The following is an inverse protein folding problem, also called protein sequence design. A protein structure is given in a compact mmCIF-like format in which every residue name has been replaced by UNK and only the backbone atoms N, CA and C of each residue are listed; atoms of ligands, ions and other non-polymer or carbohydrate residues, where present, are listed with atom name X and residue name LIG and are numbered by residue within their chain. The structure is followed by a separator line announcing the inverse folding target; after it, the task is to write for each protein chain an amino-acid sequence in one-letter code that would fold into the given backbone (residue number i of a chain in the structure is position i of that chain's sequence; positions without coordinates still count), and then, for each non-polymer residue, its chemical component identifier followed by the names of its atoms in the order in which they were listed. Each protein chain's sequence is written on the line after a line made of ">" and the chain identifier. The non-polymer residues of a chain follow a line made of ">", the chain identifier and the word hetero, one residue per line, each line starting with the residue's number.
data_IF_958305768932
#
_entry.id   IF_958305768932
#
_cell.length_a   1.000
_cell.length_b   1.000
_cell.length_c   1.000
_cell.angle_alpha   90.00
_cell.angle_beta   90.00
_cell.angle_gamma   90.00
#
_symmetry.space_group_name_H-M   'P 1'
#
loop_
_entity.id
_entity.type
_entity.pdbx_description
1 polymer ?
#
# COMPACT_ATOMS: atom_id res chain seq x y z
N UNK A 1 50.97 75.81 10.36
CA UNK A 1 50.69 74.57 9.99
C UNK A 1 51.09 73.94 11.57
N UNK A 2 50.15 72.89 11.71
CA UNK A 2 50.51 71.49 12.30
C UNK A 2 48.75 71.10 12.50
N UNK A 3 48.26 70.02 11.74
CA UNK A 3 48.53 68.23 11.80
C UNK A 3 47.65 67.91 13.02
N UNK A 4 46.45 67.47 12.90
CA UNK A 4 45.41 66.96 12.81
C UNK A 4 44.38 65.68 12.45
N UNK A 5 45.41 64.94 11.79
CA UNK A 5 45.17 63.58 11.25
C UNK A 5 45.36 62.28 11.24
N UNK A 6 45.94 62.05 12.57
CA UNK A 6 46.70 61.00 12.92
C UNK A 6 45.56 59.98 13.68
N UNK A 7 44.31 60.07 14.16
CA UNK A 7 43.67 59.87 15.09
C UNK A 7 42.31 58.59 14.24
N UNK A 8 41.93 59.17 13.13
CA UNK A 8 41.03 58.74 12.49
C UNK A 8 41.61 56.96 11.64
N UNK A 9 42.64 57.03 11.45
CA UNK A 9 43.43 55.15 11.23
C UNK A 9 43.65 54.26 11.90
N UNK A 10 43.72 55.08 13.07
CA UNK A 10 43.49 53.77 14.21
C UNK A 10 42.60 53.27 14.92
N UNK A 11 40.98 54.07 14.73
CA UNK A 11 40.13 53.41 15.15
C UNK A 11 39.78 52.60 14.15
N UNK A 12 39.15 52.72 12.93
CA UNK A 12 39.23 51.76 11.70
C UNK A 12 39.82 50.72 11.57
N UNK A 13 41.12 50.60 12.29
CA UNK A 13 42.50 49.41 11.74
C UNK A 13 41.52 48.71 13.29
N UNK A 14 41.15 48.78 14.32
CA UNK A 14 40.91 48.38 15.46
C UNK A 14 39.62 47.49 15.41
N UNK A 15 38.70 48.09 14.80
CA UNK A 15 37.12 47.84 14.21
C UNK A 15 37.40 46.27 13.35
N UNK A 16 38.40 46.86 12.04
CA UNK A 16 38.75 45.38 11.23
C UNK A 16 39.29 44.43 12.20
N UNK A 17 40.13 44.53 13.07
CA UNK A 17 40.84 43.55 13.71
C UNK A 17 39.97 42.75 14.98
N UNK A 18 38.99 43.80 15.44
CA UNK A 18 38.34 42.68 16.24
C UNK A 18 37.09 42.24 15.66
N UNK A 19 36.75 42.82 14.35
CA UNK A 19 35.74 41.85 13.60
C UNK A 19 36.49 40.51 12.96
N UNK A 20 37.96 40.67 12.46
CA UNK A 20 38.47 39.41 12.20
C UNK A 20 38.76 38.51 13.33
N UNK A 21 39.43 39.11 14.93
CA UNK A 21 39.69 38.35 15.62
C UNK A 21 38.06 37.30 16.34
N UNK A 22 36.98 37.94 16.19
CA UNK A 22 35.83 37.49 16.15
C UNK A 22 35.08 36.57 15.40
N UNK A 23 35.20 36.73 14.22
CA UNK A 23 35.47 35.38 12.98
C UNK A 23 35.91 34.37 13.36
N UNK A 24 37.30 34.61 13.51
CA UNK A 24 38.47 33.76 13.70
C UNK A 24 37.83 32.73 15.29
N UNK A 25 37.28 33.42 15.86
CA UNK A 25 36.68 32.60 17.52
C UNK A 25 35.50 32.13 16.85
N UNK A 26 34.69 32.43 16.34
CA UNK A 26 33.33 31.61 15.77
C UNK A 26 33.68 30.48 15.15
N UNK A 27 34.97 30.71 14.37
CA UNK A 27 35.47 29.42 13.40
C UNK A 27 35.54 28.61 14.50
N UNK A 28 36.70 28.98 15.65
CA UNK A 28 37.27 27.66 16.24
C UNK A 28 36.09 27.19 17.06
N UNK A 29 35.18 27.57 17.08
CA UNK A 29 33.94 26.85 18.11
C UNK A 29 33.55 26.15 17.01
N UNK A 30 32.83 26.77 15.96
CA UNK A 30 32.80 26.04 15.00
C UNK A 30 32.82 24.36 14.94
N UNK A 31 34.94 24.84 14.93
CA UNK A 31 35.55 23.48 14.76
C UNK A 31 35.55 22.29 15.89
N UNK A 32 35.53 23.09 17.15
CA UNK A 32 35.10 22.79 18.22
C UNK A 32 33.70 21.74 18.56
N UNK A 33 32.88 22.17 18.13
CA UNK A 33 31.64 21.66 18.10
C UNK A 33 31.53 20.05 17.00
N UNK A 34 32.20 20.65 15.70
CA UNK A 34 31.75 19.86 15.12
C UNK A 34 33.03 18.46 15.72
N UNK A 35 34.45 18.28 15.93
CA UNK A 35 34.84 17.64 16.28
C UNK A 35 34.18 16.59 17.27
N UNK A 36 33.66 17.05 18.58
CA UNK A 36 32.42 16.72 19.32
C UNK A 36 31.51 15.80 18.66
N UNK A 37 30.96 16.09 17.68
CA UNK A 37 29.82 15.67 17.04
C UNK A 37 30.24 14.43 16.33
N UNK A 38 31.50 14.75 15.55
CA UNK A 38 32.43 13.51 15.11
C UNK A 38 32.67 12.23 16.35
N UNK A 39 32.93 12.75 17.34
CA UNK A 39 33.25 11.93 18.48
C UNK A 39 32.24 11.26 18.44
N UNK A 40 31.06 11.60 18.83
CA UNK A 40 29.73 10.77 19.33
C UNK A 40 29.41 10.13 17.86
N UNK A 41 29.71 11.11 16.84
CA UNK A 41 28.87 9.60 15.44
C UNK A 41 29.97 8.46 15.50
N UNK A 42 31.42 8.35 16.07
CA UNK A 42 32.11 7.36 15.98
C UNK A 42 31.31 6.26 17.08
N UNK A 43 31.46 7.01 17.88
CA UNK A 43 30.33 6.16 19.24
C UNK A 43 29.65 5.34 19.26
N UNK A 44 28.43 6.07 18.19
CA UNK A 44 26.88 5.39 17.30
C UNK A 44 26.93 4.22 16.75
N UNK A 45 28.23 4.82 15.62
CA UNK A 45 28.71 3.45 14.57
C UNK A 45 29.38 2.28 15.11
N UNK A 46 30.11 2.79 16.08
CA UNK A 46 30.43 1.27 16.82
C UNK A 46 29.26 0.67 17.73
N UNK A 47 28.55 1.41 18.21
CA UNK A 47 27.37 0.89 18.86
C UNK A 47 26.35 -0.25 17.84
N UNK A 48 26.26 0.56 16.80
CA UNK A 48 25.51 -0.35 15.78
C UNK A 48 26.15 -1.26 14.99
N UNK A 49 27.64 -1.26 15.04
CA UNK A 49 28.55 -2.58 14.64
C UNK A 49 28.26 -3.92 15.86
N UNK A 50 28.35 -3.03 17.24
CA UNK A 50 28.19 -4.50 18.35
C UNK A 50 26.55 -4.89 18.01
N UNK A 51 25.53 -3.90 18.12
CA UNK A 51 24.09 -4.48 17.87
C UNK A 51 23.75 -5.71 16.41
N UNK A 52 24.58 -5.30 15.70
CA UNK A 52 24.13 -5.67 14.49
C UNK A 52 25.41 -7.12 14.60
N UNK A 53 26.78 -7.48 14.84
CA UNK A 53 27.18 -8.81 15.56
C UNK A 53 26.15 -9.41 16.50
N UNK A 54 25.36 -9.07 17.51
CA UNK A 54 24.45 -9.52 18.65
C UNK A 54 23.44 -10.12 17.85
N UNK A 55 22.94 -9.06 16.50
CA UNK A 55 21.87 -10.09 15.94
C UNK A 55 22.10 -11.35 15.10
N UNK A 56 23.05 -11.31 14.09
CA UNK A 56 23.48 -12.17 13.80
C UNK A 56 24.07 -13.28 14.86
N UNK A 57 24.38 -13.80 15.75
CA UNK A 57 24.40 -14.30 17.22
C UNK A 57 23.31 -14.83 17.19
N UNK A 58 22.30 -14.35 17.48
CA UNK A 58 20.85 -14.73 17.89
C UNK A 58 20.33 -15.64 16.59
N UNK A 59 20.72 -15.10 15.12
CA UNK A 59 20.07 -15.45 14.20
C UNK A 59 20.74 -16.86 14.21
N UNK A 60 22.00 -16.99 14.48
CA UNK A 60 22.48 -18.43 14.21
C UNK A 60 22.33 -19.24 15.31
N UNK A 61 22.38 -18.58 16.58
CA UNK A 61 21.47 -19.86 17.47
C UNK A 61 20.27 -20.16 17.86
N UNK A 62 19.33 -19.16 16.75
CA UNK A 62 17.95 -19.74 16.43
C UNK A 62 18.88 -21.09 15.57
N UNK A 63 18.99 -20.23 14.59
CA UNK A 63 19.04 -22.17 13.09
C UNK A 63 19.98 -23.35 13.90
N UNK A 64 20.80 -23.04 14.60
CA UNK A 64 21.26 -23.99 15.61
C UNK A 64 20.52 -25.01 16.30
N UNK A 65 19.60 -24.06 16.95
CA UNK A 65 18.48 -24.64 17.69
C UNK A 65 17.78 -25.33 16.58
N UNK A 66 16.71 -24.89 15.60
CA UNK A 66 16.15 -25.59 14.97
C UNK A 66 16.37 -26.85 14.01
N UNK A 67 17.83 -26.69 13.67
CA UNK A 67 19.00 -27.63 13.01
C UNK A 67 18.80 -28.91 14.43
N UNK A 68 19.12 -28.73 15.33
CA UNK A 68 18.78 -29.23 15.94
C UNK A 68 17.66 -30.63 16.71
N UNK A 69 17.03 -29.61 16.83
CA UNK A 69 15.42 -30.47 17.06
C UNK A 69 14.60 -31.19 15.88
N UNK A 70 15.32 -30.74 14.50
CA UNK A 70 15.12 -31.49 13.08
C UNK A 70 15.72 -32.75 13.30
N UNK A 71 16.79 -32.65 13.71
CA UNK A 71 18.10 -33.73 14.02
C UNK A 71 17.30 -34.92 15.01
N UNK A 72 16.86 -34.17 16.32
CA UNK A 72 16.52 -35.41 17.00
C UNK A 72 15.27 -35.52 16.92
N UNK A 73 14.01 -34.78 15.73
CA UNK A 73 12.71 -35.41 15.09
C UNK A 73 13.23 -36.81 14.34
N UNK A 74 14.51 -36.69 13.41
CA UNK A 74 14.65 -37.51 12.24
C UNK A 74 15.39 -38.63 13.16
N UNK A 75 15.73 -38.74 14.24
CA UNK A 75 16.47 -39.59 14.96
C UNK A 75 15.50 -40.75 15.32
N UNK A 76 14.32 -39.88 16.02
CA UNK A 76 13.15 -40.65 16.26
C UNK A 76 12.26 -41.38 15.76
N UNK A 77 12.12 -41.02 14.65
CA UNK A 77 11.92 -41.66 12.86
C UNK A 77 12.37 -42.73 12.65
N UNK A 78 13.55 -42.31 12.77
CA UNK A 78 14.60 -44.18 12.48
C UNK A 78 14.20 -45.09 13.34
N UNK A 79 13.80 -45.01 14.66
CA UNK A 79 13.39 -45.62 15.56
C UNK A 79 12.08 -46.69 15.71
N UNK A 80 11.13 -45.98 14.91
CA UNK A 80 9.83 -47.00 14.98
C UNK A 80 10.26 -47.96 13.90
N UNK A 81 9.71 -49.26 14.18
CA UNK A 81 9.72 -50.30 13.12
C UNK A 81 8.05 -50.58 12.62
N UNK A 82 8.03 -50.24 11.16
CA UNK A 82 6.68 -51.05 10.38
C UNK A 82 6.14 -52.08 10.60
N UNK A 83 5.09 -52.04 11.43
CA UNK A 83 4.90 -53.54 10.84
C UNK A 83 3.25 -53.98 11.55
N UNK A 84 2.33 -53.98 10.35
CA UNK A 84 1.10 -53.56 10.38
C UNK A 84 0.01 -55.13 11.02
N UNK A 85 -1.12 -54.52 10.71
CA UNK A 85 -2.60 -55.70 10.77
C UNK A 85 -3.03 -55.85 11.68
N UNK A 86 -3.63 -55.90 12.70
CA UNK A 86 -5.35 -56.56 12.62
C UNK A 86 -5.34 -57.75 13.79
N UNK A 87 -6.27 -57.57 14.75
CA UNK A 87 -7.54 -58.82 15.72
C UNK A 87 -6.17 -59.42 16.92
N UNK A 88 -6.87 -59.11 18.33
CA UNK A 88 -6.96 -60.24 18.76
C UNK A 88 -7.40 -59.67 20.33
N UNK A 89 -8.83 -59.25 21.00
CA UNK A 89 -9.66 -60.83 21.45
C UNK A 89 -9.30 -60.65 22.66
N UNK A 90 -10.88 -59.90 23.37
CA UNK A 90 -10.64 -60.42 24.99
C UNK A 90 -10.05 -61.52 25.64
N UNK A 91 -9.61 -61.60 26.94
CA UNK A 91 -10.12 -61.61 28.30
C UNK A 91 -9.29 -61.49 29.51
N UNK A 92 -9.90 -61.73 30.64
CA UNK A 92 -10.28 -62.29 32.21
C UNK A 92 -9.03 -61.66 32.88
N UNK A 93 -8.92 -60.83 33.76
CA UNK A 93 -9.26 -60.89 35.73
C UNK A 93 -7.80 -62.15 36.02
N UNK A 94 -7.79 -61.47 37.34
CA UNK A 94 -7.20 -62.05 38.95
C UNK A 94 -5.78 -62.64 38.75
N UNK A 95 -5.29 -62.47 40.17
CA UNK A 95 -5.54 -61.82 41.36
C UNK A 95 -3.89 -61.48 42.17
N UNK A 96 -4.06 -60.93 42.69
CA UNK A 96 -2.90 -61.57 43.98
C UNK A 96 -1.60 -61.25 44.22
N UNK A 97 -0.84 -60.47 45.11
CA UNK A 97 0.25 -60.57 45.97
C UNK A 97 1.00 -60.05 46.13
N UNK A 98 1.86 -59.64 47.21
CA UNK A 98 3.03 -59.32 48.00
C UNK A 98 4.60 -58.16 47.77
N UNK A 99 4.16 -57.62 48.61
CA UNK A 99 5.41 -56.45 49.15
C UNK A 99 5.97 -57.08 50.03
N UNK A 100 7.64 -57.15 51.02
CA UNK A 100 8.35 -55.90 50.85
C UNK A 100 8.95 -56.09 51.36
N UNK A 101 10.13 -54.59 51.78
CA UNK A 101 11.01 -54.14 52.58
C UNK A 101 12.49 -53.56 51.70
N UNK A 102 12.84 -52.24 52.13
CA UNK A 102 13.85 -51.80 52.98
C UNK A 102 15.13 -51.15 52.28
N UNK A 103 15.48 -49.38 51.87
CA UNK A 103 16.44 -48.61 52.42
C UNK A 103 17.95 -49.49 51.98
N UNK A 104 18.90 -48.19 52.26
CA UNK A 104 18.73 -46.96 52.26
C UNK A 104 20.07 -45.83 50.76
N UNK A 105 19.90 -44.66 50.29
CA UNK A 105 20.46 -43.28 50.33
C UNK A 105 22.19 -43.59 50.11
N UNK A 106 22.24 -42.93 49.02
CA UNK A 106 23.49 -41.78 48.95
C UNK A 106 23.04 -40.94 47.46
N UNK A 107 23.72 -39.48 48.14
CA UNK A 107 23.66 -38.27 47.83
C UNK A 107 25.22 -38.06 47.35
N UNK A 108 25.59 -37.44 46.23
CA UNK A 108 26.43 -36.37 46.52
C UNK A 108 25.67 -34.97 45.72
N UNK A 109 25.81 -33.61 46.00
CA UNK A 109 25.63 -32.56 46.26
C UNK A 109 26.74 -32.03 45.17
N UNK A 110 25.71 -31.49 44.21
CA UNK A 110 26.72 -30.51 43.33
C UNK A 110 25.73 -29.04 43.42
N UNK A 111 26.82 -28.43 44.38
CA UNK A 111 26.05 -26.75 44.30
C UNK A 111 25.96 -26.25 42.80
N UNK A 112 24.66 -25.84 42.74
CA UNK A 112 24.37 -24.70 41.69
C UNK A 112 24.38 -23.54 42.09
N UNK A 113 25.33 -22.44 41.83
CA UNK A 113 25.34 -21.13 42.23
C UNK A 113 24.63 -20.63 40.97
N UNK A 114 23.84 -20.03 41.37
CA UNK A 114 23.01 -19.25 40.39
C UNK A 114 23.50 -17.67 40.61
N UNK A 115 24.17 -17.22 39.39
CA UNK A 115 24.72 -15.62 39.28
C UNK A 115 23.33 -14.51 39.34
N UNK A 116 22.83 -13.64 40.54
CA UNK A 116 21.79 -13.17 40.05
C UNK A 116 22.84 -11.84 39.83
N UNK A 117 22.43 -11.67 38.13
CA UNK A 117 22.52 -9.93 37.82
C UNK A 117 21.78 -9.96 36.75
N UNK A 118 20.22 -9.09 37.82
CA UNK A 118 19.44 -9.31 36.26
C UNK A 118 19.73 -7.57 36.54
N UNK A 119 20.31 -7.20 35.09
CA UNK A 119 19.87 -5.94 34.85
C UNK A 119 18.74 -5.88 34.50
N UNK A 120 17.91 -5.14 34.88
CA UNK A 120 16.42 -5.19 34.49
C UNK A 120 16.70 -3.70 33.32
N UNK A 121 16.92 -4.06 32.21
CA UNK A 121 17.40 -2.93 31.50
C UNK A 121 15.22 -3.01 31.05
N UNK A 122 14.59 -2.07 32.00
CA UNK A 122 13.36 -1.99 31.20
C UNK A 122 13.27 -1.40 29.99
N UNK A 123 13.36 -2.25 29.00
CA UNK A 123 12.58 -1.31 27.78
C UNK A 123 11.47 -0.99 28.10
N UNK A 124 11.00 0.24 27.28
CA UNK A 124 9.42 0.30 27.23
C UNK A 124 8.24 -1.01 26.55
N UNK A 125 8.95 -1.31 25.94
CA UNK A 125 8.30 -1.99 24.79
C UNK A 125 7.77 -3.40 25.81
N UNK A 126 6.29 -3.51 25.94
CA UNK A 126 5.92 -5.08 26.96
C UNK A 126 6.47 -5.95 25.54
N UNK A 127 6.38 -7.38 25.69
CA UNK A 127 6.29 -8.42 24.38
C UNK A 127 5.46 -8.69 24.15
N UNK A 128 3.91 -8.42 24.70
CA UNK A 128 2.66 -7.92 23.78
C UNK A 128 3.09 -7.19 22.81
N UNK A 129 3.42 -5.92 23.00
CA UNK A 129 3.91 -4.86 21.98
C UNK A 129 4.53 -5.30 20.84
N UNK A 130 5.45 -5.77 21.36
CA UNK A 130 6.77 -6.15 20.34
C UNK A 130 5.85 -7.43 19.16
N UNK A 131 5.32 -8.37 20.18
CA UNK A 131 4.75 -9.81 19.28
C UNK A 131 3.33 -8.96 18.79
N UNK A 132 2.42 -7.89 19.22
CA UNK A 132 1.46 -7.45 18.17
C UNK A 132 1.92 -6.71 16.96
N UNK A 133 2.98 -5.98 17.00
CA UNK A 133 3.93 -5.43 16.08
C UNK A 133 4.24 -6.47 14.87
N UNK A 134 5.18 -7.42 15.36
CA UNK A 134 5.33 -8.68 13.94
C UNK A 134 4.21 -8.64 14.14
N UNK A 135 3.14 -9.37 14.60
CA UNK A 135 2.22 -9.96 14.16
C UNK A 135 1.56 -9.18 12.88
N UNK A 136 1.32 -7.96 13.30
CA UNK A 136 0.64 -6.72 11.97
C UNK A 136 1.95 -6.84 10.86
N UNK A 137 3.13 -6.53 10.95
CA UNK A 137 3.98 -6.82 10.05
C UNK A 137 3.37 -7.68 9.18
N UNK A 138 3.77 -9.01 10.13
CA UNK A 138 3.81 -10.34 9.17
C UNK A 138 2.39 -10.70 8.22
N UNK A 139 1.31 -9.94 8.56
CA UNK A 139 -0.27 -9.56 7.66
C UNK A 139 0.62 -8.64 6.94
N UNK A 140 1.20 -7.19 6.71
CA UNK A 140 1.11 -6.70 5.72
C UNK A 140 2.37 -7.50 4.64
N UNK A 141 3.14 -8.20 5.44
CA UNK A 141 3.65 -8.61 4.42
C UNK A 141 3.75 -10.19 3.52
N UNK A 142 2.69 -10.57 4.66
CA UNK A 142 1.27 -11.74 3.57
C UNK A 142 0.74 -11.20 2.31
N UNK A 143 0.45 -9.97 2.11
CA UNK A 143 -0.32 -9.43 1.52
C UNK A 143 -0.07 -9.32 0.01
N UNK A 144 -0.55 -9.71 -1.40
CA UNK A 144 -0.24 -9.53 -2.40
C UNK A 144 0.16 -8.21 -2.63
N UNK A 145 2.00 -8.38 -3.58
CA UNK A 145 2.47 -7.05 -3.52
C UNK A 145 1.89 -5.92 -4.59
N UNK A 146 1.62 -4.94 -4.22
CA UNK A 146 0.08 -3.84 -5.05
C UNK A 146 0.72 -3.53 -6.06
N UNK A 147 0.62 -3.58 -7.35
CA UNK A 147 1.50 -3.23 -8.56
C UNK A 147 0.59 -2.19 -9.20
N UNK A 148 1.73 -1.05 -9.16
CA UNK A 148 0.91 0.46 -9.71
C UNK A 148 0.86 0.63 -11.32
N UNK A 149 -0.40 0.43 -12.04
CA UNK A 149 -0.17 0.27 -13.08
C UNK A 149 0.52 1.89 -14.01
N UNK A 150 1.29 1.65 -14.58
CA UNK A 150 1.52 3.09 -15.49
C UNK A 150 0.53 4.14 -16.19
N UNK A 151 0.82 5.51 -15.70
CA UNK A 151 -0.08 6.61 -15.98
C UNK A 151 0.17 6.65 -17.17
N UNK A 152 -0.67 6.74 -18.03
CA UNK A 152 -0.76 7.64 -19.40
C UNK A 152 -1.43 8.93 -19.71
N UNK A 153 -1.87 9.46 -18.65
CA UNK A 153 -2.93 10.71 -19.42
C UNK A 153 -4.41 10.42 -19.04
N UNK A 154 -4.69 9.40 -19.02
CA UNK A 154 -6.07 9.07 -18.92
C UNK A 154 -6.90 9.76 -17.95
N UNK A 155 -7.93 10.81 -18.14
CA UNK A 155 -8.36 11.60 -17.24
C UNK A 155 -9.14 10.96 -16.32
N UNK A 156 -9.67 9.42 -16.75
CA UNK A 156 -10.56 8.86 -15.60
C UNK A 156 -9.99 8.10 -14.79
N UNK A 157 -8.18 7.62 -15.27
CA UNK A 157 -7.68 6.49 -14.10
C UNK A 157 -6.82 7.35 -13.34
N UNK A 158 -7.15 8.96 -13.55
CA UNK A 158 -6.35 9.82 -12.79
C UNK A 158 -6.20 9.64 -11.22
N UNK A 159 -7.78 9.55 -11.09
CA UNK A 159 -7.79 9.65 -9.27
C UNK A 159 -7.36 7.94 -8.72
N UNK A 160 -7.43 7.04 -9.90
CA UNK A 160 -7.13 5.33 -9.18
C UNK A 160 -5.85 5.11 -9.10
N UNK A 161 -4.83 6.22 -10.34
CA UNK A 161 -3.93 6.23 -10.15
C UNK A 161 -2.66 7.10 -8.96
N UNK A 162 -3.39 8.02 -8.81
CA UNK A 162 -2.79 8.98 -7.86
C UNK A 162 -3.01 8.72 -6.21
N UNK A 163 -4.14 7.87 -5.89
CA UNK A 163 -4.49 7.63 -5.00
C UNK A 163 -3.81 5.66 -4.69
N UNK A 164 -3.13 5.00 -5.64
CA UNK A 164 -2.36 3.69 -5.39
C UNK A 164 -0.97 4.17 -5.30
N UNK A 165 -0.77 5.40 -6.07
CA UNK A 165 0.27 6.10 -5.88
C UNK A 165 1.31 6.37 -4.42
N UNK A 166 -0.22 7.23 -3.79
CA UNK A 166 0.09 7.47 -2.38
C UNK A 166 0.06 6.55 -1.46
N UNK A 167 -0.86 5.78 -1.62
CA UNK A 167 -0.76 4.17 -0.54
C UNK A 167 0.58 3.19 -1.46
N UNK A 168 0.98 3.27 -1.92
CA UNK A 168 2.23 2.32 -2.35
C UNK A 168 3.58 2.66 -1.99
N UNK A 169 3.29 4.31 -2.54
CA UNK A 169 4.97 4.65 -2.37
C UNK A 169 4.90 6.03 -1.85
N UNK A 170 4.32 7.13 -1.69
CA UNK A 170 4.46 7.94 -0.67
C UNK A 170 4.38 7.39 0.96
N UNK A 171 3.32 6.21 1.21
CA UNK A 171 3.12 6.01 2.83
C UNK A 171 4.51 5.09 3.11
N UNK A 172 5.21 4.82 1.87
CA UNK A 172 6.61 3.86 2.25
C UNK A 172 8.01 4.63 2.31
N UNK A 173 7.87 5.95 1.92
CA UNK A 173 9.24 6.73 1.71
C UNK A 173 8.92 8.23 2.05
N UNK A 174 9.76 8.78 3.13
CA UNK A 174 9.99 10.31 3.09
C UNK A 174 10.73 11.10 1.91
N UNK A 175 11.48 10.48 1.21
CA UNK A 175 12.26 11.10 0.44
C UNK A 175 11.59 11.70 -0.79
N UNK A 176 11.41 12.88 -1.23
CA UNK A 176 10.73 13.32 -2.20
C UNK A 176 11.76 13.26 -3.49
N UNK A 177 12.64 12.76 -3.34
CA UNK A 177 13.76 12.39 -4.32
C UNK A 177 13.59 11.09 -5.38
N UNK A 178 12.95 10.32 -4.60
CA UNK A 178 12.60 9.01 -4.44
C UNK A 178 11.37 8.73 -5.30
N UNK A 179 10.54 9.66 -4.27
CA UNK A 179 9.03 9.96 -4.67
C UNK A 179 9.22 10.20 -6.31
N UNK A 180 9.65 11.45 -6.30
CA UNK A 180 9.65 12.07 -7.77
C UNK A 180 10.33 10.97 -8.85
N UNK A 181 11.33 10.11 -8.31
CA UNK A 181 12.28 9.46 -9.35
C UNK A 181 10.88 8.08 -10.09
N UNK A 182 9.81 7.19 -8.84
CA UNK A 182 9.17 6.72 -8.94
C UNK A 182 7.59 7.22 -9.97
N UNK A 183 7.45 8.16 -9.36
CA UNK A 183 6.68 9.32 -9.97
C UNK A 183 6.65 9.21 -11.68
N UNK A 184 7.94 9.34 -11.75
CA UNK A 184 8.42 9.51 -13.29
C UNK A 184 8.40 8.04 -13.88
N UNK A 185 8.65 7.02 -13.17
CA UNK A 185 8.40 5.59 -13.87
C UNK A 185 7.52 4.94 -13.74
N UNK A 186 6.18 5.42 -13.04
CA UNK A 186 4.83 5.10 -13.36
C UNK A 186 3.94 6.22 -14.02
N UNK A 187 4.51 7.12 -15.25
CA UNK A 187 4.13 7.85 -15.96
C UNK A 187 4.14 7.73 -17.19
N UNK A 188 4.28 7.86 -18.36
CA UNK A 188 4.24 7.59 -19.50
C UNK A 188 3.51 8.89 -20.26
N UNK A 189 4.26 8.71 -21.56
CA UNK A 189 3.53 10.02 -22.25
C UNK A 189 3.73 11.48 -21.90
N UNK A 190 2.49 12.29 -21.87
CA UNK A 190 2.58 13.50 -21.60
C UNK A 190 2.68 13.86 -20.51
N UNK A 191 1.93 12.62 -19.24
CA UNK A 191 2.32 12.95 -17.93
C UNK A 191 3.54 12.43 -17.48
N UNK A 192 4.63 12.22 -18.04
CA UNK A 192 5.86 11.90 -18.07
C UNK A 192 6.53 13.44 -17.89
N UNK A 193 6.53 14.03 -19.38
CA UNK A 193 6.82 14.77 -19.59
C UNK A 193 6.50 16.25 -18.54
N UNK A 194 5.59 16.15 -17.75
CA UNK A 194 5.00 16.67 -16.70
C UNK A 194 6.34 16.40 -15.74
N UNK A 195 5.87 15.67 -15.22
CA UNK A 195 6.78 15.50 -14.08
C UNK A 195 8.69 15.41 -14.43
N UNK A 196 8.83 14.99 -15.96
CA UNK A 196 10.01 15.06 -15.90
C UNK A 196 10.89 16.39 -15.83
N UNK A 197 9.84 17.24 -16.53
CA UNK A 197 10.26 18.95 -16.25
C UNK A 197 10.76 19.24 -15.09
N UNK A 198 10.17 18.72 -13.95
CA UNK A 198 10.77 19.10 -12.34
C UNK A 198 12.16 18.34 -11.84
N UNK A 199 12.45 17.27 -12.80
CA UNK A 199 13.61 16.67 -12.05
C UNK A 199 14.68 17.19 -12.41
N UNK A 200 15.16 17.77 -11.92
CA UNK A 200 16.25 19.51 -11.89
C UNK A 200 16.23 20.38 -10.92
N UNK A 201 15.10 20.36 -10.19
CA UNK A 201 14.42 21.28 -9.07
C UNK A 201 14.92 20.56 -7.77
N UNK A 202 15.18 21.40 -7.18
CA UNK A 202 15.25 20.54 -5.20
C UNK A 202 14.09 19.68 -5.27
N UNK A 203 14.66 18.15 -4.51
CA UNK A 203 13.93 17.34 -4.34
C UNK A 203 12.34 17.34 -3.62
N UNK A 204 11.88 18.28 -2.60
CA UNK A 204 11.14 19.03 -2.25
C UNK A 204 9.91 19.71 -3.21
N UNK A 205 10.99 20.60 -4.07
CA UNK A 205 9.66 21.57 -4.56
C UNK A 205 9.72 21.19 -6.02
N UNK A 206 10.54 19.94 -6.59
CA UNK A 206 10.26 19.44 -7.60
C UNK A 206 8.84 18.12 -7.17
N UNK A 207 9.06 17.50 -6.34
CA UNK A 207 8.15 16.36 -6.18
C UNK A 207 6.55 17.22 -6.04
N UNK A 208 6.36 18.12 -5.21
CA UNK A 208 5.73 19.07 -4.81
C UNK A 208 5.07 19.44 -6.39
N UNK A 209 5.90 20.14 -7.42
CA UNK A 209 5.54 20.62 -8.24
C UNK A 209 5.23 19.61 -9.77
N UNK A 210 5.51 18.42 -9.50
CA UNK A 210 4.87 17.26 -10.61
C UNK A 210 4.08 17.14 -9.82
N UNK A 211 3.48 17.06 -8.59
CA UNK A 211 2.43 16.73 -8.05
C UNK A 211 0.82 17.76 -8.97
N UNK A 212 1.52 19.23 -8.89
CA UNK A 212 0.34 20.41 -9.03
C UNK A 212 0.16 20.09 -10.19
N UNK A 213 1.10 20.12 -11.10
CA UNK A 213 0.89 19.77 -12.82
C UNK A 213 0.33 18.72 -13.40
N UNK A 214 0.51 17.47 -12.77
CA UNK A 214 -0.33 16.44 -12.79
C UNK A 214 -2.13 16.76 -12.54
N UNK A 215 -2.17 16.99 -11.14
CA UNK A 215 -3.39 17.51 -10.55
C UNK A 215 -4.22 18.52 -11.47
N UNK A 216 -2.85 19.33 -12.04
CA UNK A 216 -3.68 20.66 -12.94
C UNK A 216 -4.50 20.24 -14.16
N UNK A 217 -3.47 18.94 -14.79
CA UNK A 217 -3.80 18.73 -16.01
C UNK A 217 -5.06 17.85 -16.24
N UNK A 218 -4.70 16.47 -15.61
CA UNK A 218 -5.93 15.61 -14.95
C UNK A 218 -6.55 15.39 -14.37
N UNK A 219 -6.30 15.87 -12.86
CA UNK A 219 -7.29 15.86 -11.52
C UNK A 219 -8.03 17.26 -11.18
N UNK A 220 -8.33 17.62 -12.74
CA UNK A 220 -9.11 18.58 -12.40
C UNK A 220 -10.90 17.81 -12.15
N UNK A 221 -12.00 18.40 -11.35
CA UNK A 221 -13.22 17.32 -11.17
C UNK A 221 -14.21 17.94 -12.26
N UNK A 222 -13.90 18.69 -13.25
CA UNK A 222 -14.80 19.56 -13.97
C UNK A 222 -14.39 18.56 -15.26
N UNK A 223 -13.07 18.41 -15.93
CA UNK A 223 -12.67 17.59 -16.50
C UNK A 223 -12.75 16.30 -16.38
N UNK A 224 -12.42 15.91 -15.26
CA UNK A 224 -13.33 13.92 -15.06
C UNK A 224 -14.31 13.76 -15.72
N UNK A 225 -15.34 14.97 -14.66
CA UNK A 225 -16.80 14.39 -15.01
C UNK A 225 -17.10 14.91 -16.60
N UNK A 226 -16.39 15.20 -17.32
CA UNK A 226 -16.39 16.06 -18.45
C UNK A 226 -15.78 14.73 -19.29
N UNK A 227 -15.01 13.96 -19.20
CA UNK A 227 -14.38 12.57 -19.74
C UNK A 227 -15.32 11.87 -19.65
N UNK A 228 -16.11 11.50 -18.42
CA UNK A 228 -16.88 10.75 -18.32
C UNK A 228 -18.10 10.63 -19.63
N UNK A 229 -18.72 11.81 -18.65
CA UNK A 229 -20.04 12.38 -19.71
C UNK A 229 -19.65 12.09 -21.22
N UNK A 230 -18.90 13.02 -21.53
CA UNK A 230 -17.95 12.42 -23.21
C UNK A 230 -18.18 11.03 -23.33
N UNK A 231 -17.22 10.22 -22.63
CA UNK A 231 -17.13 8.95 -22.98
C UNK A 231 -18.44 7.97 -23.57
N UNK A 232 -19.49 8.28 -22.12
CA UNK A 232 -20.68 8.00 -21.89
C UNK A 232 -21.59 8.07 -23.76
N UNK A 233 -21.62 9.65 -23.61
CA UNK A 233 -22.62 9.90 -25.19
C UNK A 233 -21.54 9.90 -25.96
N UNK A 234 -20.37 9.69 -26.34
CA UNK A 234 -19.94 8.91 -27.36
C UNK A 234 -19.64 7.36 -27.58
N UNK A 235 -19.78 6.74 -26.57
CA UNK A 235 -20.57 5.35 -26.54
C UNK A 235 -20.59 4.47 -28.27
N UNK A 236 -19.64 3.70 -28.53
CA UNK A 236 -20.44 2.80 -29.77
C UNK A 236 -21.81 2.81 -29.84
N UNK A 237 -22.71 2.66 -30.62
CA UNK A 237 -24.09 1.75 -31.13
C UNK A 237 -23.90 0.39 -30.53
N UNK A 238 -24.43 -0.51 -29.99
CA UNK A 238 -24.56 -1.47 -29.21
C UNK A 238 -25.20 -2.58 -30.31
N UNK A 239 -24.79 -3.24 -30.68
CA UNK A 239 -25.42 -4.57 -31.51
C UNK A 239 -26.40 -5.67 -30.68
N UNK A 240 -27.40 -6.50 -31.33
CA UNK A 240 -28.70 -6.63 -30.49
C UNK A 240 -28.06 -7.96 -30.09
N UNK A 241 -27.22 -8.47 -30.26
CA UNK A 241 -26.43 -9.77 -30.35
C UNK A 241 -24.93 -9.55 -29.47
N UNK A 242 -24.79 -8.86 -29.20
CA UNK A 242 -23.52 -8.53 -28.43
C UNK A 242 -23.46 -8.32 -26.97
N UNK A 243 -23.61 -9.34 -26.36
CA UNK A 243 -23.69 -9.26 -25.31
C UNK A 243 -22.57 -8.98 -24.43
N UNK A 244 -21.45 -8.77 -24.96
CA UNK A 244 -19.99 -8.12 -24.01
C UNK A 244 -19.86 -7.08 -24.11
N UNK A 245 -20.38 -5.80 -25.04
CA UNK A 245 -20.49 -4.56 -25.44
C UNK A 245 -21.40 -4.24 -24.74
N UNK A 246 -22.67 -5.23 -24.64
CA UNK A 246 -23.48 -4.37 -23.29
C UNK A 246 -23.24 -4.84 -21.85
N UNK A 247 -22.63 -5.84 -22.12
CA UNK A 247 -22.00 -5.97 -20.43
C UNK A 247 -20.88 -4.52 -20.13
N UNK A 248 -19.80 -4.45 -20.63
CA UNK A 248 -18.70 -3.48 -20.86
C UNK A 248 -19.54 -1.94 -20.57
N UNK A 249 -20.57 -1.72 -21.63
CA UNK A 249 -21.54 -0.43 -21.42
C UNK A 249 -22.34 -0.66 -19.92
N UNK A 250 -22.54 -1.54 -19.59
CA UNK A 250 -23.34 -1.32 -18.11
C UNK A 250 -22.07 -1.32 -16.90
N UNK A 251 -21.17 -1.78 -17.13
CA UNK A 251 -20.27 -1.76 -16.26
C UNK A 251 -19.87 0.57 -16.13
N UNK A 252 -19.73 0.29 -17.41
CA UNK A 252 -18.86 2.07 -17.64
C UNK A 252 -19.87 2.74 -16.91
N UNK A 253 -21.43 2.58 -17.49
CA UNK A 253 -22.57 3.18 -16.64
C UNK A 253 -23.01 3.08 -15.50
N UNK A 254 -22.41 1.94 -14.73
CA UNK A 254 -22.31 1.70 -13.03
C UNK A 254 -21.16 2.69 -12.31
N UNK A 255 -20.01 2.55 -13.41
CA UNK A 255 -18.87 3.78 -12.60
C UNK A 255 -19.66 5.20 -13.12
N UNK A 256 -20.51 5.45 -13.83
CA UNK A 256 -20.46 6.78 -14.08
C UNK A 256 -21.29 6.91 -12.14
N UNK A 257 -22.46 6.13 -12.25
CA UNK A 257 -22.96 6.19 -10.91
C UNK A 257 -22.42 6.30 -9.95
N UNK A 258 -21.54 5.65 -9.55
CA UNK A 258 -20.54 5.62 -8.47
C UNK A 258 -19.78 6.54 -8.40
N UNK A 259 -19.37 7.28 -9.73
CA UNK A 259 -18.52 8.88 -9.78
C UNK A 259 -19.44 9.96 -9.28
N UNK A 260 -21.02 10.22 -9.61
CA UNK A 260 -22.28 10.98 -9.76
C UNK A 260 -22.00 11.37 -7.81
N UNK A 261 -21.36 10.47 -6.92
CA UNK A 261 -21.40 10.59 -5.71
C UNK A 261 -20.75 11.38 -5.01
N UNK A 262 -19.41 11.80 -5.99
CA UNK A 262 -18.60 12.63 -5.27
C UNK A 262 -18.08 13.60 -6.32
N UNK A 263 -18.75 13.29 -7.49
CA UNK A 263 -18.39 14.65 -8.75
C UNK A 263 -19.80 15.53 -8.93
N UNK A 264 -19.63 16.63 -8.05
CA UNK A 264 -21.02 17.42 -8.60
C UNK A 264 -21.79 17.76 -10.11
N UNK A 265 -20.33 17.58 -11.17
CA UNK A 265 -20.35 18.07 -12.16
C UNK A 265 -21.52 16.69 -13.33
N UNK A 266 -21.30 15.58 -12.64
CA UNK A 266 -22.13 14.41 -13.06
C UNK A 266 -23.60 14.54 -13.29
N UNK A 267 -24.10 15.44 -12.40
CA UNK A 267 -25.66 15.68 -12.76
C UNK A 267 -26.30 15.83 -14.05
N UNK A 268 -25.03 16.59 -14.94
CA UNK A 268 -25.73 16.50 -16.34
C UNK A 268 -26.06 15.62 -17.09
N UNK A 269 -25.48 14.44 -16.55
CA UNK A 269 -26.37 12.91 -16.96
C UNK A 269 -27.60 12.98 -16.70
N UNK A 270 -27.90 13.17 -15.51
CA UNK A 270 -29.43 13.28 -15.54
C UNK A 270 -30.47 14.50 -15.76
N UNK A 271 -29.66 14.50 -17.11
CA UNK A 271 -30.71 15.68 -17.86
C UNK A 271 -31.45 14.18 -18.78
N UNK A 272 -32.37 15.20 -19.21
CA UNK A 272 -33.47 14.06 -20.16
C UNK A 272 -33.01 14.16 -21.75
N UNK A 273 -32.02 14.88 -22.23
CA UNK A 273 -31.16 15.06 -23.51
C UNK A 273 -30.19 14.17 -23.46
N UNK A 274 -29.13 13.99 -22.22
CA UNK A 274 -28.58 12.89 -21.86
C UNK A 274 -28.64 11.65 -22.20
N UNK A 275 -29.90 11.65 -20.87
CA UNK A 275 -30.90 10.17 -20.58
C UNK A 275 -31.10 9.63 -22.40
N UNK A 276 -31.61 10.28 -23.01
CA UNK A 276 -32.08 9.87 -24.18
C UNK A 276 -31.02 9.73 -25.28
N UNK A 277 -29.56 10.33 -25.50
CA UNK A 277 -28.45 10.01 -26.30
C UNK A 277 -28.29 8.73 -25.26
N UNK A 278 -28.22 8.78 -24.79
CA UNK A 278 -27.30 7.46 -23.50
C UNK A 278 -28.47 5.85 -24.47
N UNK A 279 -29.65 6.18 -24.28
CA UNK A 279 -30.63 4.94 -24.33
C UNK A 279 -30.56 5.18 -26.22
N UNK A 280 -30.42 5.89 -27.03
CA UNK A 280 -30.06 5.90 -28.16
C UNK A 280 -29.11 4.24 -28.84
N UNK A 281 -28.58 4.32 -27.58
CA UNK A 281 -26.84 3.82 -27.87
C UNK A 281 -27.37 2.35 -28.16
N UNK A 282 -28.17 1.75 -27.48
CA UNK A 282 -29.03 0.14 -27.23
C UNK A 282 -29.36 -0.16 -28.53
N UNK A 283 -29.23 -1.03 -28.39
CA UNK A 283 -30.66 -1.87 -29.94
C UNK A 283 -32.00 -1.43 -30.03
N UNK A 284 -32.93 -1.55 -30.60
CA UNK A 284 -34.08 -1.03 -30.90
C UNK A 284 -34.60 -2.08 -29.56
N UNK A 285 -35.12 -3.15 -29.87
CA UNK A 285 -35.60 -3.80 -28.76
C UNK A 285 -35.40 -3.88 -27.32
N UNK A 286 -34.35 -2.99 -27.01
CA UNK A 286 -34.04 -2.51 -25.24
C UNK A 286 -34.72 -1.39 -25.54
N UNK A 287 -34.10 -0.27 -26.68
CA UNK A 287 -34.99 1.22 -26.37
C UNK A 287 -36.33 0.82 -26.27
N UNK A 288 -36.98 0.04 -27.22
CA UNK A 288 -38.61 0.03 -27.12
C UNK A 288 -39.14 -0.44 -25.37
N UNK A 289 -38.33 -1.57 -25.27
CA UNK A 289 -38.96 -2.27 -23.43
C UNK A 289 -37.93 -0.84 -21.97
N UNK A 290 -36.99 -0.13 -22.69
CA UNK A 290 -36.86 1.25 -21.91
C UNK A 290 -37.97 2.08 -22.16
N UNK A 291 -38.42 2.58 -22.91
CA UNK A 291 -39.67 3.43 -23.13
C UNK A 291 -40.76 3.12 -22.23
N UNK A 292 -41.13 1.74 -22.73
CA UNK A 292 -42.16 1.30 -21.32
C UNK A 292 -42.02 1.76 -19.74
N UNK A 293 -40.66 1.04 -19.48
CA UNK A 293 -39.98 1.22 -18.44
C UNK A 293 -40.24 2.82 -17.44
N UNK A 294 -39.72 3.85 -18.58
CA UNK A 294 -39.68 5.14 -18.23
C UNK A 294 -40.74 5.82 -18.03
N UNK A 295 -42.24 5.44 -19.06
CA UNK A 295 -43.17 5.70 -18.36
C UNK A 295 -43.88 5.76 -17.19
N UNK A 296 -43.54 4.31 -17.12
CA UNK A 296 -43.68 3.60 -15.67
C UNK A 296 -43.12 4.39 -14.69
N UNK A 297 -42.04 4.91 -15.00
CA UNK A 297 -41.58 5.47 -13.73
C UNK A 297 -41.87 6.81 -13.32
N UNK A 298 -41.94 7.41 -14.52
CA UNK A 298 -42.56 8.51 -14.49
C UNK A 298 -43.92 9.19 -13.92
N UNK A 299 -44.95 7.88 -13.92
CA UNK A 299 -46.30 7.93 -13.24
C UNK A 299 -45.97 7.64 -11.90
N UNK A 300 -44.61 6.69 -11.45
CA UNK A 300 -44.21 6.58 -10.25
C UNK A 300 -43.85 7.43 -9.59
N UNK A 301 -42.78 8.35 -9.71
CA UNK A 301 -41.65 9.06 -9.40
C UNK A 301 -41.56 10.25 -9.70
N UNK A 302 -41.15 11.36 -9.26
CA UNK A 302 -41.31 13.23 -9.76
C UNK A 302 -40.11 12.85 -11.09
N UNK A 303 -39.23 12.50 -10.95
CA UNK A 303 -38.32 12.42 -11.69
C UNK A 303 -37.25 11.55 -12.27
N UNK A 304 -37.56 10.33 -13.37
CA UNK A 304 -36.74 9.62 -13.59
C UNK A 304 -34.54 9.67 -13.39
N UNK A 305 -34.15 9.02 -12.80
CA UNK A 305 -32.81 9.49 -12.97
C UNK A 305 -31.97 8.33 -13.82
N UNK A 306 -30.36 8.98 -14.01
CA UNK A 306 -29.74 8.08 -14.62
C UNK A 306 -29.06 6.38 -13.89
N UNK A 307 -29.65 6.82 -12.49
CA UNK A 307 -29.64 5.57 -11.55
C UNK A 307 -30.91 4.60 -12.23
N UNK A 308 -31.94 5.00 -12.85
CA UNK A 308 -32.93 3.62 -13.17
C UNK A 308 -32.46 3.54 -14.38
N UNK A 309 -31.97 4.12 -15.35
CA UNK A 309 -31.67 3.39 -16.37
C UNK A 309 -30.37 2.60 -16.72
N UNK A 310 -29.69 2.46 -15.49
CA UNK A 310 -28.54 1.89 -15.58
C UNK A 310 -28.93 0.92 -14.90
N UNK A 311 -29.48 0.49 -14.09
CA UNK A 311 -30.21 -0.53 -13.33
C UNK A 311 -30.95 -1.39 -14.79
N UNK A 312 -31.87 -0.82 -15.76
CA UNK A 312 -32.18 -1.54 -16.24
C UNK A 312 -31.03 -2.17 -17.77
N UNK A 313 -30.68 -1.56 -17.77
CA UNK A 313 -28.98 -1.63 -18.76
C UNK A 313 -28.47 -3.01 -17.93
N UNK A 314 -27.82 -2.81 -16.67
CA UNK A 314 -27.58 -3.90 -16.43
C UNK A 314 -28.54 -5.28 -16.03
N UNK A 315 -29.63 -5.10 -16.04
CA UNK A 315 -30.75 -6.18 -15.56
C UNK A 315 -30.35 -7.05 -17.35
N UNK A 316 -30.65 -5.86 -18.07
CA UNK A 316 -30.50 -6.15 -19.50
C UNK A 316 -29.39 -7.71 -20.11
N UNK A 317 -28.25 -6.83 -19.41
CA UNK A 317 -27.25 -7.40 -19.73
C UNK A 317 -27.01 -8.35 -19.03
N UNK A 318 -27.09 -8.76 -18.02
CA UNK A 318 -27.08 -9.98 -17.18
C UNK A 318 -28.49 -11.11 -18.08
N UNK A 319 -29.66 -10.78 -18.42
CA UNK A 319 -30.61 -11.93 -19.33
C UNK A 319 -29.45 -12.30 -20.56
N UNK A 320 -28.86 -11.17 -21.19
CA UNK A 320 -28.53 -11.57 -22.60
C UNK A 320 -27.43 -12.80 -22.21
N UNK A 321 -26.35 -12.22 -21.05
CA UNK A 321 -25.04 -13.29 -20.67
C UNK A 321 -25.85 -14.32 -20.19
N UNK A 322 -27.32 -14.38 -19.84
CA UNK A 322 -27.31 -15.71 -19.22
C UNK A 322 -27.16 -17.43 -20.26
N UNK A 323 -26.91 -18.29 -19.35
CA UNK A 323 -25.87 -19.20 -20.37
C UNK A 323 -26.51 -20.51 -20.86
N UNK A 324 -28.14 -20.39 -20.35
CA UNK A 324 -29.21 -21.22 -20.77
C UNK A 324 -30.19 -20.62 -21.72
N UNK A 325 -30.39 -19.03 -21.45
CA UNK A 325 -31.74 -18.06 -21.95
C UNK A 325 -31.68 -16.86 -22.78
N UNK A 326 -29.84 -16.72 -22.73
CA UNK A 326 -29.40 -15.43 -23.14
C UNK A 326 -29.06 -15.96 -24.66
N UNK A 327 -28.95 -16.75 -25.31
CA UNK A 327 -29.12 -17.06 -26.41
C UNK A 327 -29.86 -16.85 -27.15
N UNK A 328 -30.67 -16.43 -28.67
CA UNK A 328 -31.56 -16.75 -28.98
C UNK A 328 -31.64 -17.14 -30.57
N UNK A 329 -30.36 -16.96 -30.50
CA UNK A 329 -29.91 -17.81 -32.15
C UNK A 329 -30.92 -19.36 -32.42
N UNK A 330 -31.24 -19.46 -33.15
CA UNK A 330 -31.63 -21.19 -33.61
C UNK A 330 -30.67 -21.42 -33.89
N UNK A 331 -30.13 -22.35 -33.03
CA UNK A 331 -29.36 -23.35 -33.92
C UNK A 331 -29.68 -23.98 -34.88
N UNK A 332 -29.74 -23.53 -36.34
CA UNK A 332 -30.20 -24.35 -37.58
C UNK A 332 -29.14 -25.44 -37.32
N UNK A 333 -29.41 -26.58 -37.02
CA UNK A 333 -28.56 -27.83 -37.03
C UNK A 333 -29.06 -27.96 -38.96
N UNK A 334 -28.18 -27.62 -39.54
CA UNK A 334 -27.88 -27.85 -41.06
C UNK A 334 -27.25 -29.29 -41.45
#
# INVERSE_FOLDING_TARGET
>A
MRSSASASSTASARICAQAERAALLAKSAALQQRHIIEEEEQQLEQQMVQLQKKRESLDLQAELSANTAKLEYLKNAETEPLGGSALDAMNTNLDENMSPFDEPVFKPAVRTVRPKEHVNLQFPFSQNQLTSLLIQQQRVTTLPKANIAVFDGNILEYQSFINLFDHIIESKTDNNQDRLLFLIQYTKGHAQDLVKSCQHMDANRGYRKARELLEKHFGNEYKISRAYIEKALSWPMIKSEDSRTLQDFALFMRSCCNAMENLEYMEELNTISNMRKISSKLPYKLRERWRVKACELQQRYTRVRMTNLVSFIEKQATIVSDPAFGDIQESYIS
#
